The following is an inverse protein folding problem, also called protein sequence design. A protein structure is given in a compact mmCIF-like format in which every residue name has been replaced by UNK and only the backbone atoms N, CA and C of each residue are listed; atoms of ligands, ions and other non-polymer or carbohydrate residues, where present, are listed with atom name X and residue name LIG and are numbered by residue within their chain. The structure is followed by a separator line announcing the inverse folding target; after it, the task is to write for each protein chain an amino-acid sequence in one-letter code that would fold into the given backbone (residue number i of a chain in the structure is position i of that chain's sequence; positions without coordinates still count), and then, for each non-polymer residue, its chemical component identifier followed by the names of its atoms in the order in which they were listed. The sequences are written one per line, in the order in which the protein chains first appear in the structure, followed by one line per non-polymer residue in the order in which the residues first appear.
data_IF_598904212513
#
_entry.id   IF_598904212513
#
_cell.length_a   1.000
_cell.length_b   1.000
_cell.length_c   1.000
_cell.angle_alpha   90.00
_cell.angle_beta   90.00
_cell.angle_gamma   90.00
#
_symmetry.space_group_name_H-M   'P 1'
#
loop_
_entity.id
_entity.type
_entity.pdbx_description
1 polymer ?
#
# COMPACT_ATOMS: atom_id res chain seq x y z
N UNK A 1 -6.18 21.56 -23.31
CA UNK A 1 -5.81 20.60 -22.32
C UNK A 1 -7.02 19.92 -22.08
N UNK A 2 -7.45 18.30 -22.01
CA UNK A 2 -8.39 17.61 -21.73
C UNK A 2 -8.17 18.06 -19.78
N UNK A 3 -9.43 18.62 -19.22
CA UNK A 3 -9.69 18.28 -17.83
C UNK A 3 -10.26 17.10 -17.34
N UNK A 4 -9.89 16.33 -16.72
CA UNK A 4 -10.20 14.85 -16.30
C UNK A 4 -10.82 15.09 -14.84
N UNK A 5 -12.23 14.94 -15.07
CA UNK A 5 -12.67 15.29 -13.26
C UNK A 5 -12.55 14.31 -12.50
N UNK A 6 -12.03 14.02 -11.35
CA UNK A 6 -12.08 13.00 -10.51
C UNK A 6 -13.22 12.17 -10.40
N UNK A 7 -14.48 12.24 -11.07
CA UNK A 7 -15.51 11.58 -11.45
C UNK A 7 -15.35 10.60 -12.31
N UNK A 8 -14.42 11.07 -13.22
CA UNK A 8 -13.96 10.47 -14.13
C UNK A 8 -13.07 9.51 -14.52
N UNK A 9 -12.17 9.40 -13.33
CA UNK A 9 -11.20 8.12 -12.54
C UNK A 9 -11.51 7.13 -12.09
N UNK A 10 -10.91 6.25 -12.60
CA UNK A 10 -11.19 4.86 -12.11
C UNK A 10 -11.56 4.53 -10.46
N UNK A 11 -12.28 4.28 -9.57
CA UNK A 11 -12.02 4.07 -8.02
C UNK A 11 -10.93 3.37 -7.21
N UNK A 12 -10.09 2.81 -8.14
CA UNK A 12 -8.69 2.83 -8.00
C UNK A 12 -8.05 3.84 -7.29
N UNK A 13 -8.05 4.96 -8.64
CA UNK A 13 -7.26 6.02 -9.05
C UNK A 13 -7.58 7.39 -7.20
N UNK A 14 -9.49 7.26 -7.43
CA UNK A 14 -9.74 8.07 -6.45
C UNK A 14 -9.51 7.71 -5.27
N UNK A 15 -9.24 6.29 -4.32
CA UNK A 15 -8.84 5.94 -3.34
C UNK A 15 -7.45 5.91 -3.26
N UNK A 16 -6.47 6.12 -4.14
CA UNK A 16 -4.87 5.87 -3.93
C UNK A 16 -5.12 7.80 -4.20
N UNK A 17 -5.78 8.76 -4.44
CA UNK A 17 -5.63 10.43 -4.08
C UNK A 17 -6.43 10.41 -2.87
N UNK A 18 -7.52 9.50 -1.86
CA UNK A 18 -7.69 9.89 -0.98
C UNK A 18 -7.07 9.17 0.32
N UNK A 19 -5.61 8.31 -0.28
CA UNK A 19 -4.68 7.72 1.09
C UNK A 19 -3.14 8.60 0.55
N UNK A 20 -3.21 9.26 -0.66
CA UNK A 20 -1.91 9.78 -0.75
C UNK A 20 -1.52 10.68 -0.03
N UNK A 21 -1.80 11.81 0.37
CA UNK A 21 -1.40 12.37 1.78
C UNK A 21 -1.00 11.96 2.91
N UNK A 22 -1.83 11.24 3.44
CA UNK A 22 -1.19 10.57 4.38
C UNK A 22 0.03 9.81 3.86
N UNK A 23 -0.01 8.58 2.89
CA UNK A 23 1.24 8.19 2.58
C UNK A 23 2.77 8.87 2.55
N UNK A 24 2.17 10.30 1.59
CA UNK A 24 2.99 11.07 1.33
C UNK A 24 4.05 12.33 3.02
N UNK A 25 2.97 12.24 3.87
CA UNK A 25 3.04 12.80 4.93
C UNK A 25 4.32 11.96 5.90
N UNK A 26 4.08 10.44 5.42
CA UNK A 26 4.86 9.29 6.50
C UNK A 26 5.93 9.18 6.03
N UNK A 27 6.03 9.45 4.30
CA UNK A 27 7.78 8.86 3.86
C UNK A 27 8.64 10.34 4.16
N UNK A 28 7.64 11.52 3.84
CA UNK A 28 8.27 12.81 4.34
C UNK A 28 8.66 13.24 5.92
N UNK A 29 8.12 12.18 6.99
CA UNK A 29 8.77 12.74 8.18
C UNK A 29 9.00 11.42 8.95
N UNK A 30 9.15 10.37 7.79
CA UNK A 30 9.30 9.00 8.87
C UNK A 30 7.77 8.55 9.75
N UNK A 31 8.29 7.65 10.24
CA UNK A 31 7.39 7.03 11.11
C UNK A 31 6.26 5.84 10.67
N UNK A 32 5.01 5.06 10.94
CA UNK A 32 4.60 4.23 10.49
C UNK A 32 3.22 4.24 9.80
N UNK A 33 2.83 3.74 8.98
CA UNK A 33 1.23 3.56 8.42
C UNK A 33 1.12 2.28 8.43
N UNK A 34 -0.04 2.47 9.17
CA UNK A 34 -0.80 1.37 9.67
C UNK A 34 -2.02 0.94 8.22
N UNK A 35 -2.49 0.45 7.56
CA UNK A 35 -3.98 0.32 6.65
C UNK A 35 -4.18 -1.30 7.18
N UNK A 36 -5.33 -1.01 6.83
CA UNK A 36 -6.13 -2.33 6.93
C UNK A 36 -6.85 -2.53 5.45
N UNK A 37 -6.62 -3.69 4.59
CA UNK A 37 -6.99 -4.20 3.69
C UNK A 37 -6.64 -3.40 2.45
N UNK A 38 -5.41 -3.43 2.43
CA UNK A 38 -5.12 -2.51 1.41
C UNK A 38 -5.43 -2.24 -0.03
N UNK A 39 -5.81 -3.89 -0.20
CA UNK A 39 -6.28 -3.76 -1.74
C UNK A 39 -7.74 -3.38 -1.71
N UNK A 40 -8.68 -3.11 -0.84
CA UNK A 40 -9.89 -2.79 -0.91
C UNK A 40 -10.04 -1.48 -1.58
N UNK A 41 -10.52 -1.96 -3.11
CA UNK A 41 -10.87 -0.65 -3.82
C UNK A 41 -9.26 -0.38 -4.90
N UNK A 42 -8.25 -0.99 -4.27
CA UNK A 42 -6.51 -0.96 -5.01
C UNK A 42 -6.46 -1.52 -6.26
N UNK A 43 -6.08 -1.39 -7.38
CA UNK A 43 -5.68 -1.96 -8.45
C UNK A 43 -4.04 -2.44 -7.71
N UNK A 44 -3.92 -3.82 -7.81
CA UNK A 44 -3.34 -4.61 -7.41
C UNK A 44 -1.03 -3.35 -7.74
N UNK A 45 -1.02 -3.57 -8.53
CA UNK A 45 0.19 -2.38 -9.64
C UNK A 45 -0.06 -1.07 -8.62
N UNK A 46 -0.80 -0.85 -7.98
CA UNK A 46 -1.14 0.56 -7.15
C UNK A 46 -0.61 0.19 -5.64
N UNK A 47 -0.94 -0.80 -5.29
CA UNK A 47 -0.11 -1.42 -3.81
C UNK A 47 1.02 -2.02 -4.36
N UNK A 48 1.89 -1.97 -5.09
CA UNK A 48 2.99 -2.39 -5.48
C UNK A 48 3.78 -1.22 -5.58
N UNK A 49 2.94 -0.27 -5.92
CA UNK A 49 3.99 1.37 -6.21
C UNK A 49 4.28 1.71 -4.95
N UNK A 50 2.91 1.61 -3.97
CA UNK A 50 3.06 2.39 -2.36
C UNK A 50 4.33 1.88 -2.02
N UNK A 51 4.11 0.16 -2.04
CA UNK A 51 5.29 -0.77 -1.33
C UNK A 51 6.64 0.01 -2.08
N UNK A 52 7.07 -0.07 -2.96
CA UNK A 52 7.80 0.68 -3.89
C UNK A 52 8.48 1.43 -3.61
N UNK A 53 7.88 2.78 -2.83
CA UNK A 53 8.06 4.32 -2.60
C UNK A 53 8.60 3.50 -1.08
N UNK A 54 7.89 2.65 -0.15
CA UNK A 54 8.75 2.85 1.04
C UNK A 54 10.08 1.62 1.14
N UNK A 55 10.20 1.01 0.15
CA UNK A 55 11.58 0.18 0.10
C UNK A 55 12.61 0.80 -0.27
N UNK A 56 12.50 1.86 -1.15
CA UNK A 56 13.65 3.24 -1.99
C UNK A 56 14.09 3.92 -0.76
N UNK A 57 15.54 4.66 -0.61
CA UNK A 57 15.99 4.81 -0.45
C UNK A 57 15.73 6.99 -0.31
N UNK A 58 15.68 6.58 -1.90
CA UNK A 58 15.35 7.91 -2.98
C UNK A 58 13.59 8.56 -1.99
N UNK A 59 12.60 8.11 -2.26
CA UNK A 59 11.64 8.26 -1.80
C UNK A 59 11.41 8.21 -0.63
N UNK A 60 11.80 7.00 0.46
CA UNK A 60 11.89 6.99 1.80
C UNK A 60 13.19 7.14 2.56
N UNK A 61 13.79 8.66 2.87
CA UNK A 61 14.91 9.08 3.12
C UNK A 61 14.32 9.24 5.02
N UNK A 62 13.67 8.94 5.20
CA UNK A 62 13.06 9.19 6.58
C UNK A 62 13.29 7.63 7.27
N UNK A 63 13.36 6.29 6.28
CA UNK A 63 13.30 5.18 7.19
C UNK A 63 11.59 4.85 7.36
N UNK A 64 10.19 5.31 6.76
CA UNK A 64 9.27 5.22 7.33
C UNK A 64 8.76 3.67 6.89
N UNK A 65 7.84 3.35 7.41
CA UNK A 65 7.38 2.43 7.35
C UNK A 65 6.01 1.73 7.26
N UNK A 66 5.55 1.09 6.32
CA UNK A 66 4.17 0.32 6.56
C UNK A 66 3.82 -0.56 6.26
N UNK A 67 2.84 -1.05 7.12
CA UNK A 67 2.31 -2.43 7.74
C UNK A 67 0.73 -2.36 7.41
N UNK A 68 0.68 -3.42 6.85
CA UNK A 68 -0.94 -3.76 5.71
C UNK A 68 -1.30 -4.79 5.98
N UNK A 69 -2.75 -5.23 6.15
CA UNK A 69 -3.45 -6.14 5.97
C UNK A 69 -3.82 -6.87 4.44
N UNK A 70 -3.69 -7.81 3.45
CA UNK A 70 -4.06 -8.43 2.57
C UNK A 70 -4.96 -9.46 2.54
N UNK A 71 -6.02 -9.69 2.13
CA UNK A 71 -6.64 -10.82 1.14
C UNK A 71 -6.11 -11.68 -0.34
N UNK A 72 -5.61 -10.64 -0.90
CA UNK A 72 -4.84 -10.68 -2.28
C UNK A 72 -3.78 -11.60 -2.44
N UNK A 73 -3.36 -12.89 -2.71
CA UNK A 73 -2.20 -13.51 -2.56
C UNK A 73 -1.08 -12.58 -3.84
N UNK A 74 -1.53 -12.23 -4.96
CA UNK A 74 -0.94 -11.73 -5.64
C UNK A 74 0.23 -10.43 -5.20
N UNK A 75 -0.45 -10.00 -4.18
CA UNK A 75 0.47 -9.03 -3.07
C UNK A 75 1.70 -9.38 -2.28
N UNK A 76 0.93 -10.98 -1.82
CA UNK A 76 1.90 -11.70 -1.16
C UNK A 76 3.13 -12.38 -2.14
N UNK A 77 3.24 -12.37 -3.42
CA UNK A 77 4.63 -12.66 -4.25
C UNK A 77 5.95 -12.33 -3.54
N UNK A 78 6.72 -13.49 -3.52
CA UNK A 78 8.14 -12.64 -3.02
C UNK A 78 9.14 -11.94 -3.80
N UNK A 79 8.43 -11.39 -5.34
CA UNK A 79 9.38 -10.32 -5.75
C UNK A 79 8.75 -9.19 -5.38
N UNK A 80 8.01 -8.80 -4.20
CA UNK A 80 7.16 -7.75 -3.73
C UNK A 80 7.66 -7.13 -2.53
N UNK A 81 8.01 -8.24 -1.53
CA UNK A 81 7.95 -8.65 -0.46
C UNK A 81 9.03 -9.77 0.02
N UNK A 82 9.92 -9.32 0.48
CA UNK A 82 10.98 -10.57 1.17
C UNK A 82 10.33 -11.18 2.27
N UNK A 83 10.43 -12.68 2.34
CA UNK A 83 9.57 -13.76 3.47
C UNK A 83 9.76 -13.06 4.66
N UNK A 84 10.70 -12.26 5.08
CA UNK A 84 10.79 -11.59 6.41
C UNK A 84 10.19 -10.25 6.86
N UNK A 85 9.67 -10.23 5.69
CA UNK A 85 8.35 -8.66 5.87
C UNK A 85 6.66 -9.45 5.40
N UNK A 86 6.70 -10.79 5.58
CA UNK A 86 5.13 -11.77 5.00
C UNK A 86 4.79 -12.33 6.42
N UNK A 87 3.88 -12.17 7.00
CA UNK A 87 3.12 -12.69 8.55
C UNK A 87 1.87 -13.20 7.53
N UNK A 88 1.55 -14.91 7.33
CA UNK A 88 0.12 -15.32 7.61
C UNK A 88 -0.24 -15.60 9.09
N UNK A 89 -1.73 -15.33 9.25
CA UNK A 89 -2.31 -15.30 10.26
C UNK A 89 -3.86 -15.87 9.61
N UNK A 90 -3.86 -17.30 9.88
CA UNK A 90 -5.35 -18.26 9.97
C UNK A 90 -6.06 -18.02 11.12
N UNK A 91 -7.44 -17.78 11.01
CA UNK A 91 -8.39 -17.91 12.13
C UNK A 91 -8.57 -19.37 12.51
N UNK A 92 -7.25 -19.79 13.01
CA UNK A 92 -8.08 -21.56 13.83
C UNK A 92 -9.16 -22.05 14.23
N UNK A 93 -9.78 -22.81 13.73
CA UNK A 93 -11.21 -23.14 14.35
C UNK A 93 -11.03 -24.05 15.20
N UNK A 94 -10.05 -24.43 15.58
CA UNK A 94 -10.09 -25.50 17.01
C UNK A 94 -10.23 -25.10 18.32
N UNK A 95 -11.69 -24.93 18.55
CA UNK A 95 -12.39 -25.57 19.59
C UNK A 95 -13.38 -26.17 18.77
#
# INVERSE_FOLDING_TARGET
MFSMELADESDGTRKLMAIAPAIESVLLKGGLLLVDEIEKELHPALVEFIVAKFQSKKTNPNGAQIVFTTHNTDLLSMELLRKDQLYFVDKDKEN
#
